data_IF_335392362720
#
_entry.id   IF_335392362720
#
_cell.length_a   1.000
_cell.length_b   1.000
_cell.length_c   1.000
_cell.angle_alpha   90.00
_cell.angle_beta   90.00
_cell.angle_gamma   90.00
#
_symmetry.space_group_name_H-M   'P 1'
#
loop_
_entity.id
_entity.type
_entity.pdbx_description
1 polymer ?
#
# COMPACT_ATOMS: atom_id res chain seq x y z
N UNK A 1 17.16 -28.09 41.75
CA UNK A 1 16.66 -28.44 40.37
C UNK A 1 15.20 -27.09 40.10
N UNK A 2 15.81 -26.25 39.01
CA UNK A 2 14.95 -25.60 38.39
C UNK A 2 13.59 -25.92 38.02
N UNK A 3 12.54 -25.53 38.88
CA UNK A 3 11.09 -26.09 38.01
C UNK A 3 11.20 -25.58 36.61
N UNK A 4 11.58 -26.76 35.28
CA UNK A 4 10.91 -26.80 33.86
C UNK A 4 8.79 -25.86 34.23
N UNK A 5 8.84 -24.99 34.38
CA UNK A 5 7.55 -24.47 33.78
C UNK A 5 6.91 -25.24 32.13
N UNK A 6 6.72 -26.12 32.44
CA UNK A 6 5.53 -26.45 31.49
C UNK A 6 4.37 -25.96 31.12
N UNK A 7 4.63 -24.78 29.98
CA UNK A 7 3.57 -23.83 29.72
C UNK A 7 2.11 -24.81 29.61
N UNK A 8 1.37 -25.12 30.52
CA UNK A 8 0.04 -26.23 30.40
C UNK A 8 -0.72 -25.85 29.76
N UNK A 9 -0.98 -24.23 28.75
CA UNK A 9 -2.08 -23.55 28.31
C UNK A 9 -1.32 -23.60 26.82
N UNK A 10 -2.56 -24.15 25.96
CA UNK A 10 -1.60 -24.13 24.62
C UNK A 10 -1.75 -22.76 24.06
N UNK A 11 -2.49 -21.75 24.36
CA UNK A 11 -2.33 -20.35 23.87
C UNK A 11 -1.02 -19.97 24.11
N UNK A 12 -0.61 -19.87 24.94
CA UNK A 12 0.80 -19.24 25.75
C UNK A 12 1.82 -19.94 24.98
N UNK A 13 1.71 -22.09 24.64
CA UNK A 13 2.42 -22.45 23.66
C UNK A 13 2.73 -22.10 22.50
N UNK A 14 1.25 -21.50 21.79
CA UNK A 14 1.42 -20.78 20.91
C UNK A 14 1.95 -19.73 20.58
N UNK A 15 1.78 -18.84 21.41
CA UNK A 15 2.53 -17.41 21.37
C UNK A 15 3.78 -17.65 21.39
N UNK A 16 4.43 -18.40 22.40
CA UNK A 16 5.91 -18.46 22.43
C UNK A 16 6.11 -19.09 21.29
N UNK A 17 5.56 -19.57 20.68
CA UNK A 17 6.26 -20.95 19.54
C UNK A 17 6.14 -19.51 17.96
N UNK A 18 5.11 -18.80 18.53
CA UNK A 18 5.25 -17.39 17.14
C UNK A 18 6.47 -16.72 17.25
N UNK A 19 6.44 -16.52 18.73
CA UNK A 19 7.40 -15.18 19.25
C UNK A 19 9.24 -15.77 18.38
N UNK A 20 9.14 -17.50 18.84
CA UNK A 20 10.16 -17.99 18.38
C UNK A 20 10.30 -18.10 16.87
N UNK A 21 9.33 -18.66 16.10
CA UNK A 21 9.90 -18.63 14.70
C UNK A 21 9.85 -17.28 14.05
N UNK A 22 9.69 -16.23 14.86
CA UNK A 22 10.52 -15.29 13.77
C UNK A 22 11.66 -15.03 13.97
N UNK A 23 12.43 -15.68 14.89
CA UNK A 23 14.02 -15.29 14.70
C UNK A 23 14.24 -16.73 13.39
N UNK A 24 14.98 -15.95 12.58
CA UNK A 24 15.90 -16.00 11.33
C UNK A 24 17.37 -17.03 11.62
N UNK A 25 17.47 -18.50 10.99
CA UNK A 25 18.51 -19.19 11.10
C UNK A 25 19.71 -18.46 9.95
N UNK A 26 21.08 -18.30 9.86
CA UNK A 26 21.93 -18.19 9.14
C UNK A 26 21.89 -19.91 8.11
N UNK A 27 21.82 -19.31 6.84
CA UNK A 27 21.80 -20.61 6.43
C UNK A 27 23.28 -20.85 5.41
N UNK A 28 23.90 -19.51 5.02
CA UNK A 28 24.98 -19.20 4.28
C UNK A 28 25.59 -18.04 4.23
N UNK A 29 26.62 -17.68 3.98
CA UNK A 29 27.56 -16.08 4.06
C UNK A 29 28.92 -16.30 2.39
N UNK A 30 28.56 -15.22 2.47
CA UNK A 30 29.81 -15.13 1.58
C UNK A 30 30.55 -13.47 1.96
N UNK A 31 32.26 -13.56 1.61
CA UNK A 31 32.79 -12.08 1.66
C UNK A 31 32.93 -11.38 0.18
N UNK A 32 32.94 -10.25 0.15
CA UNK A 32 32.37 -9.61 -1.08
C UNK A 32 34.27 -9.01 -1.39
N UNK A 33 34.58 -8.90 -2.43
CA UNK A 33 36.06 -7.95 -2.47
C UNK A 33 36.61 -6.95 -1.33
N UNK A 34 37.48 -6.99 -1.16
CA UNK A 34 38.04 -6.32 -0.44
C UNK A 34 38.21 -4.38 -1.52
N UNK A 35 37.58 -3.56 -0.60
CA UNK A 35 37.63 -2.65 -1.34
C UNK A 35 38.33 -1.39 -0.37
N UNK A 36 39.29 -0.33 -1.35
CA UNK A 36 39.75 1.02 -0.63
C UNK A 36 39.09 1.81 -0.83
N UNK A 37 39.19 2.75 0.29
CA UNK A 37 37.87 3.81 -0.45
C UNK A 37 38.80 5.19 -0.62
N UNK A 38 38.52 6.33 -1.17
CA UNK A 38 39.09 7.15 -1.54
C UNK A 38 40.03 7.86 -0.67
N UNK A 39 39.39 7.82 0.77
CA UNK A 39 40.46 8.24 2.07
C UNK A 39 41.18 7.34 2.61
N UNK A 40 41.66 6.06 1.97
CA UNK A 40 42.47 4.82 2.32
C UNK A 40 41.66 4.29 3.27
N UNK A 41 40.79 3.80 3.74
CA UNK A 41 40.13 3.00 4.69
C UNK A 41 39.47 1.78 3.89
N UNK A 42 39.55 0.67 4.29
CA UNK A 42 39.24 -0.41 3.73
C UNK A 42 38.04 -1.37 4.57
N UNK A 43 37.38 -1.74 3.41
CA UNK A 43 36.00 -2.56 3.74
C UNK A 43 35.89 -3.76 3.26
N UNK A 44 35.20 -4.45 3.64
CA UNK A 44 34.65 -5.95 2.60
C UNK A 44 33.12 -5.38 2.44
N UNK A 45 32.17 -6.02 1.32
CA UNK A 45 30.49 -6.33 2.02
C UNK A 45 30.62 -7.60 2.52
N UNK A 46 29.31 -8.15 3.30
CA UNK A 46 29.91 -9.27 3.56
C UNK A 46 28.15 -9.79 3.32
N UNK A 47 27.62 -10.62 2.64
CA UNK A 47 26.49 -11.18 2.20
C UNK A 47 25.88 -12.78 2.97
N UNK A 48 24.69 -12.43 3.37
CA UNK A 48 24.22 -13.28 4.01
C UNK A 48 22.91 -14.22 3.87
N UNK A 49 22.82 -15.58 3.47
CA UNK A 49 21.25 -15.73 3.24
C UNK A 49 20.95 -16.17 4.82
N UNK A 50 19.34 -16.30 4.88
CA UNK A 50 18.89 -16.28 6.15
C UNK A 50 17.59 -17.37 5.48
N UNK A 51 17.04 -18.39 6.79
CA UNK A 51 16.09 -18.89 6.49
C UNK A 51 14.81 -18.57 7.69
N UNK A 52 13.68 -18.14 7.70
CA UNK A 52 12.48 -18.23 8.83
C UNK A 52 11.50 -18.70 7.92
N UNK A 53 10.91 -19.52 9.23
CA UNK A 53 9.21 -19.89 9.15
C UNK A 53 8.70 -18.75 9.42
N UNK A 54 7.68 -18.69 8.02
CA UNK A 54 6.91 -17.82 8.05
C UNK A 54 4.77 -18.44 8.17
N UNK A 55 4.59 -18.21 9.20
CA UNK A 55 3.24 -19.33 9.54
C UNK A 55 1.99 -18.98 8.54
N UNK A 56 1.93 -17.64 8.63
CA UNK A 56 0.80 -17.20 7.57
C UNK A 56 0.97 -17.42 6.19
N UNK A 57 2.22 -17.70 5.84
CA UNK A 57 2.05 -18.66 4.28
C UNK A 57 2.49 -19.86 4.36
N UNK A 58 3.02 -20.50 5.86
CA UNK A 58 2.85 -21.81 5.85
C UNK A 58 4.15 -22.33 5.36
N UNK A 59 5.31 -21.72 5.15
CA UNK A 59 6.13 -21.83 4.33
C UNK A 59 7.75 -21.16 5.08
N UNK A 60 8.91 -21.95 4.29
CA UNK A 60 10.07 -21.16 4.74
C UNK A 60 10.24 -20.28 4.25
N UNK A 61 10.90 -19.06 4.23
CA UNK A 61 11.26 -18.21 3.23
C UNK A 61 12.84 -17.98 3.53
N UNK A 62 13.61 -17.54 2.25
CA UNK A 62 15.12 -17.28 2.49
C UNK A 62 14.62 -15.74 1.88
N UNK A 63 15.68 -14.97 2.65
CA UNK A 63 16.13 -13.93 2.50
C UNK A 63 18.03 -13.64 2.46
N UNK A 64 17.93 -12.65 1.38
CA UNK A 64 19.67 -12.08 1.82
C UNK A 64 19.78 -11.04 2.85
N UNK A 65 20.61 -10.86 3.38
CA UNK A 65 21.29 -9.55 4.21
C UNK A 65 22.79 -9.31 3.63
N UNK A 66 23.06 -7.81 3.57
CA UNK A 66 24.14 -6.93 3.31
C UNK A 66 25.04 -6.35 4.30
N UNK A 67 25.99 -6.83 4.74
CA UNK A 67 26.80 -5.82 5.79
C UNK A 67 27.78 -5.34 5.13
N UNK A 68 28.16 -3.98 5.74
CA UNK A 68 29.33 -3.31 5.38
C UNK A 68 30.41 -3.65 6.48
N UNK A 69 31.45 -3.93 6.36
CA UNK A 69 32.26 -4.62 7.51
C UNK A 69 33.93 -3.49 7.09
N UNK A 70 34.15 -2.40 7.75
CA UNK A 70 35.65 -1.83 7.43
C UNK A 70 36.60 -2.57 8.53
N UNK A 71 37.91 -3.13 8.00
CA UNK A 71 38.60 -3.71 9.16
C UNK A 71 40.11 -2.31 8.60
N UNK A 72 41.20 -2.95 9.24
CA UNK A 72 42.63 -2.23 8.68
C UNK A 72 43.50 -3.46 8.38
N UNK A 73 42.74 -4.76 8.41
CA UNK A 73 43.40 -6.00 7.99
C UNK A 73 43.55 -6.87 9.23
N UNK A 74 43.57 -6.59 10.20
CA UNK A 74 44.13 -7.56 11.12
C UNK A 74 42.46 -7.90 12.52
N UNK A 75 42.00 -6.61 12.24
CA UNK A 75 40.86 -6.47 12.97
C UNK A 75 39.77 -5.70 12.44
N UNK A 76 37.94 -6.09 12.92
CA UNK A 76 37.20 -5.31 12.16
C UNK A 76 37.16 -4.06 13.00
N UNK A 77 37.11 -2.92 12.64
CA UNK A 77 36.99 -1.95 12.85
C UNK A 77 35.52 -1.08 13.33
N UNK A 78 35.08 -1.47 12.23
CA UNK A 78 33.19 -1.26 12.21
C UNK A 78 32.24 -2.57 11.43
N UNK A 79 31.15 -2.76 11.98
CA UNK A 79 30.59 -3.55 11.25
C UNK A 79 28.79 -2.98 10.93
N UNK A 80 28.31 -2.64 9.99
CA UNK A 80 27.13 -2.41 9.88
C UNK A 80 26.03 -2.94 8.47
N UNK A 81 25.06 -3.18 8.73
CA UNK A 81 23.92 -3.41 7.88
C UNK A 81 23.72 -2.49 6.54
N UNK A 82 23.87 -3.13 5.60
CA UNK A 82 24.33 -1.89 4.09
C UNK A 82 22.19 -2.02 3.81
N UNK A 83 21.45 -1.79 4.60
CA UNK A 83 19.74 -1.56 4.10
C UNK A 83 19.18 -2.74 4.83
N UNK A 84 18.16 -3.00 5.24
CA UNK A 84 16.99 -4.14 4.82
C UNK A 84 17.13 -5.05 4.05
N UNK A 85 16.76 -6.23 4.95
CA UNK A 85 16.44 -7.68 4.30
C UNK A 85 15.60 -7.84 2.86
N UNK A 86 16.67 -8.58 2.20
CA UNK A 86 15.87 -8.79 0.96
C UNK A 86 15.07 -10.06 0.30
N UNK A 87 13.95 -9.79 0.34
CA UNK A 87 13.23 -11.43 -0.50
C UNK A 87 12.48 -11.03 -1.64
N UNK A 88 13.48 -11.30 -2.69
CA UNK A 88 12.46 -10.53 -4.10
C UNK A 88 11.35 -11.38 -4.38
N UNK A 89 11.05 -12.42 -4.37
CA UNK A 89 10.22 -13.40 -4.88
C UNK A 89 8.70 -12.75 -4.57
N UNK A 90 8.08 -12.11 -5.51
CA UNK A 90 6.75 -11.76 -5.33
C UNK A 90 6.32 -10.59 -5.10
N UNK A 91 7.16 -9.60 -4.77
CA UNK A 91 7.13 -7.95 -3.98
C UNK A 91 6.70 -7.61 -5.31
N UNK A 92 5.14 -7.00 -4.83
CA UNK A 92 4.35 -5.88 -5.96
C UNK A 92 4.75 -4.19 -5.43
N UNK A 93 4.82 -4.27 -3.77
CA UNK A 93 4.70 -2.57 -3.65
C UNK A 93 5.90 -3.05 -2.51
N UNK A 94 6.70 -2.17 -2.13
CA UNK A 94 7.27 -1.45 -0.79
C UNK A 94 7.57 -0.33 -0.63
N UNK A 95 7.75 -0.01 1.06
CA UNK A 95 7.79 1.68 1.38
C UNK A 95 8.76 1.28 2.48
N UNK A 96 9.87 2.13 2.95
CA UNK A 96 10.51 1.90 4.01
C UNK A 96 9.73 2.71 5.15
N UNK A 97 9.54 2.72 6.14
CA UNK A 97 9.55 3.38 7.46
C UNK A 97 10.13 4.91 7.87
N UNK A 98 9.37 5.80 8.02
CA UNK A 98 9.31 7.56 8.15
C UNK A 98 11.02 7.41 8.68
N UNK A 99 11.69 6.87 10.07
CA UNK A 99 12.55 6.00 10.62
C UNK A 99 13.55 5.45 9.96
N UNK A 100 13.43 4.81 9.01
CA UNK A 100 14.06 3.92 8.39
C UNK A 100 14.49 2.49 8.54
N UNK A 101 13.70 2.13 10.07
CA UNK A 101 14.10 1.09 10.98
C UNK A 101 13.28 -0.28 10.11
N UNK A 102 11.87 0.67 9.46
CA UNK A 102 10.91 -0.67 9.15
C UNK A 102 10.90 -0.80 7.25
N UNK A 103 10.14 -2.29 7.11
CA UNK A 103 10.11 -2.05 5.62
C UNK A 103 8.79 -2.93 5.51
N UNK A 104 7.62 -2.36 4.82
CA UNK A 104 6.76 -2.94 4.35
C UNK A 104 6.50 -3.38 3.23
N UNK A 105 5.91 -4.38 2.75
CA UNK A 105 6.24 -5.15 1.72
C UNK A 105 4.68 -6.02 1.23
N UNK A 106 4.05 -5.47 0.26
CA UNK A 106 2.84 -5.81 -0.87
C UNK A 106 3.10 -7.45 -1.22
N UNK A 107 3.03 -8.28 -1.36
CA UNK A 107 4.06 -9.37 -1.35
C UNK A 107 2.46 -10.53 -1.88
N UNK A 108 3.00 -10.81 -3.39
CA UNK A 108 2.07 -12.22 -3.76
C UNK A 108 2.44 -13.24 -3.81
N UNK A 109 1.54 -14.18 -2.80
CA UNK A 109 2.19 -15.84 -2.43
C UNK A 109 1.13 -16.96 -2.85
N UNK A 110 1.31 -18.07 -3.26
CA UNK A 110 0.46 -19.14 -3.62
C UNK A 110 0.46 -19.15 -4.97
N UNK A 111 -0.14 -19.75 -5.92
CA UNK A 111 -0.68 -20.57 -6.80
C UNK A 111 -0.05 -20.69 -8.17
N UNK A 112 -0.06 -21.74 -8.71
CA UNK A 112 0.67 -21.94 -10.26
C UNK A 112 -0.43 -21.63 -10.95
N UNK A 113 -2.12 -21.33 -10.25
CA UNK A 113 -3.25 -21.56 -11.38
C UNK A 113 -3.79 -20.17 -10.80
N UNK A 114 -4.60 -19.36 -11.99
CA UNK A 114 -5.20 -18.59 -11.67
C UNK A 114 -6.41 -18.72 -10.33
N UNK A 115 -6.55 -17.56 -9.31
CA UNK A 115 -7.73 -17.72 -8.37
C UNK A 115 -6.99 -18.57 -6.73
N UNK A 116 -6.00 -19.16 -6.90
CA UNK A 116 -4.99 -19.26 -5.70
C UNK A 116 -4.13 -18.39 -5.13
N UNK A 117 -4.02 -17.32 -5.60
CA UNK A 117 -3.29 -16.52 -5.62
C UNK A 117 -3.76 -15.80 -4.71
N UNK A 118 -2.58 -15.65 -3.25
CA UNK A 118 -3.22 -15.17 -2.05
C UNK A 118 -1.94 -13.45 -1.69
N UNK A 119 -2.75 -12.42 -1.22
CA UNK A 119 -1.65 -11.24 -0.84
C UNK A 119 -1.65 -11.08 0.23
N UNK A 120 -0.43 -10.65 0.51
CA UNK A 120 0.25 -10.74 1.84
C UNK A 120 0.86 -9.22 2.39
N UNK A 121 0.71 -8.57 3.55
CA UNK A 121 1.45 -7.82 3.77
C UNK A 121 2.06 -7.35 5.03
N UNK A 122 3.66 -7.70 4.67
CA UNK A 122 4.56 -8.08 5.48
C UNK A 122 5.32 -6.69 6.03
N UNK A 123 5.86 -6.94 7.33
CA UNK A 123 6.39 -5.76 8.26
C UNK A 123 7.59 -6.50 8.13
N UNK A 124 8.69 -5.78 7.81
CA UNK A 124 10.33 -6.17 8.26
C UNK A 124 11.27 -4.99 9.44
N UNK A 125 11.73 -5.81 9.79
CA UNK A 125 12.92 -4.81 10.63
C UNK A 125 13.64 -5.41 10.50
N UNK A 126 14.79 -4.40 10.17
CA UNK A 126 16.60 -4.99 9.61
C UNK A 126 16.56 -6.19 9.10
N UNK A 127 16.83 -7.14 9.54
CA UNK A 127 17.32 -8.49 10.05
C UNK A 127 15.73 -9.80 9.66
N UNK A 128 14.91 -9.37 9.92
CA UNK A 128 13.63 -10.30 10.02
C UNK A 128 12.02 -9.82 9.75
N UNK A 129 11.46 -10.63 9.58
CA UNK A 129 9.85 -10.59 9.49
C UNK A 129 9.46 -10.51 10.66
N UNK A 130 9.01 -9.53 10.96
CA UNK A 130 8.17 -8.81 12.32
C UNK A 130 6.67 -9.72 11.76
N UNK A 131 5.91 -9.05 11.41
CA UNK A 131 4.67 -9.58 10.88
C UNK A 131 4.19 -10.20 9.72
N UNK A 132 3.28 -10.76 9.27
CA UNK A 132 2.44 -10.71 7.81
C UNK A 132 1.13 -10.87 8.18
N UNK A 133 0.81 -10.38 7.53
CA UNK A 133 -1.22 -10.49 7.36
C UNK A 133 -1.81 -10.77 6.00
N UNK A 134 -2.29 -11.81 6.26
CA UNK A 134 -3.02 -12.51 5.00
C UNK A 134 -4.13 -11.62 4.45
N UNK A 135 -4.21 -10.84 3.86
CA UNK A 135 -5.13 -10.07 3.38
C UNK A 135 -6.24 -10.48 2.71
N UNK A 136 -6.24 -11.72 1.92
CA UNK A 136 -7.27 -12.75 1.38
C UNK A 136 -8.04 -13.27 2.05
N UNK A 137 -7.59 -13.63 3.69
CA UNK A 137 -8.12 -14.31 4.23
C UNK A 137 -9.24 -13.39 5.20
N UNK A 138 -8.47 -11.92 5.52
CA UNK A 138 -9.66 -10.85 6.30
C UNK A 138 -10.64 -10.79 4.98
N UNK A 139 -10.71 -10.91 3.91
CA UNK A 139 -11.65 -10.68 3.42
C UNK A 139 -12.65 -8.94 3.32
N UNK A 140 -11.43 -7.95 4.18
CA UNK A 140 -11.85 -6.40 4.04
C UNK A 140 -12.33 -5.57 3.07
N UNK A 141 -11.62 -6.14 2.03
CA UNK A 141 -11.24 -5.64 0.29
C UNK A 141 -11.54 -6.58 -0.43
N UNK A 142 -11.41 -6.54 -1.79
CA UNK A 142 -10.92 -6.52 -2.84
C UNK A 142 -9.09 -6.32 -3.02
N UNK A 143 -8.68 -6.79 -3.98
CA UNK A 143 -7.42 -6.73 -4.57
C UNK A 143 -6.85 -5.52 -4.28
N UNK A 144 -5.54 -5.25 -3.45
CA UNK A 144 -4.64 -4.29 -3.34
C UNK A 144 -4.10 -3.77 -4.88
N UNK A 145 -4.29 -2.63 -4.55
CA UNK A 145 -3.91 -2.03 -6.04
C UNK A 145 -2.37 -1.91 -5.83
N UNK A 146 -1.45 -1.91 -7.10
CA UNK A 146 0.29 -2.22 -7.26
C UNK A 146 0.51 -1.21 -8.14
N UNK A 147 -0.56 -0.50 -8.75
CA UNK A 147 -0.22 0.58 -10.10
C UNK A 147 0.02 1.93 -9.76
N UNK A 148 0.88 2.74 -10.42
CA UNK A 148 1.27 3.84 -10.37
C UNK A 148 -0.16 4.69 -10.36
N UNK A 149 -1.37 4.59 -10.72
CA UNK A 149 -2.45 5.97 -10.74
C UNK A 149 -3.06 5.31 -9.71
N UNK A 150 -3.50 4.45 -8.93
CA UNK A 150 -4.57 4.32 -8.37
C UNK A 150 -3.19 3.88 -6.68
N UNK A 151 -2.47 3.14 -7.02
CA UNK A 151 -1.48 2.25 -5.79
C UNK A 151 -1.46 2.90 -4.84
N UNK A 152 -0.81 2.48 -3.82
CA UNK A 152 -0.39 3.47 -2.72
C UNK A 152 0.36 2.68 -1.54
N UNK A 153 1.67 2.46 -0.85
CA UNK A 153 1.66 2.19 0.04
C UNK A 153 2.39 2.87 0.93
N UNK A 154 1.87 3.33 2.21
CA UNK A 154 2.74 4.55 2.70
C UNK A 154 2.27 4.20 4.38
N UNK A 155 3.62 4.34 4.87
CA UNK A 155 3.97 4.64 6.48
C UNK A 155 3.14 5.70 7.04
N UNK A 156 2.18 5.92 8.49
CA UNK A 156 1.86 6.55 9.03
C UNK A 156 3.35 7.41 9.85
N UNK A 157 3.19 8.88 10.22
CA UNK A 157 4.31 8.91 10.63
C UNK A 157 4.67 9.00 11.92
N UNK A 158 3.67 8.22 12.57
CA UNK A 158 4.33 7.65 14.02
C UNK A 158 4.24 5.71 13.85
N UNK A 159 4.41 5.09 12.54
CA UNK A 159 4.72 3.90 12.14
C UNK A 159 3.74 2.69 12.85
N UNK A 160 3.03 3.45 13.41
CA UNK A 160 1.68 2.03 13.80
C UNK A 160 0.48 2.10 12.43
N UNK A 161 0.77 2.65 11.57
CA UNK A 161 -0.40 2.21 10.77
C UNK A 161 0.27 1.98 9.20
N UNK A 162 -0.24 1.03 8.27
CA UNK A 162 0.16 1.79 6.71
C UNK A 162 -1.75 1.71 6.54
N UNK A 163 -1.44 2.55 5.60
CA UNK A 163 -2.38 3.02 4.26
C UNK A 163 -1.81 2.52 2.91
N UNK A 164 -3.20 1.92 2.10
CA UNK A 164 -2.99 1.45 0.87
C UNK A 164 -4.20 1.48 -0.10
N UNK A 165 -4.44 1.28 -1.41
CA UNK A 165 -5.32 1.75 -1.78
C UNK A 165 -5.57 0.31 -2.19
N UNK A 166 -7.09 -0.42 -2.19
CA UNK A 166 -7.91 -1.88 -2.51
C UNK A 166 -9.13 -1.22 -3.05
N UNK A 167 -9.36 -2.68 -4.24
CA UNK A 167 -10.53 -2.90 -4.83
C UNK A 167 -11.73 -2.96 -3.71
N UNK A 168 -12.86 -1.77 -3.75
CA UNK A 168 -13.71 -2.60 -2.85
C UNK A 168 -14.80 -3.40 -2.88
N UNK A 169 -14.86 -4.16 -1.70
CA UNK A 169 -15.32 -5.50 -1.98
C UNK A 169 -16.76 -5.08 -1.95
N UNK A 170 -17.52 -6.00 -2.64
CA UNK A 170 -18.57 -5.79 -3.41
C UNK A 170 -19.85 -7.09 -2.72
N UNK A 171 -20.60 -6.57 -2.70
CA UNK A 171 -21.95 -8.20 -1.83
C UNK A 171 -21.77 -9.00 -3.09
N UNK A 172 -21.62 -10.59 -2.56
CA UNK A 172 -21.91 -11.59 -3.36
C UNK A 172 -23.56 -11.57 -4.59
N UNK A 173 -22.99 -11.38 -5.74
CA UNK A 173 -24.48 -11.81 -6.17
C UNK A 173 -24.86 -12.99 -6.56
N UNK A 174 -26.53 -13.26 -6.47
CA UNK A 174 -27.15 -14.49 -6.39
C UNK A 174 -28.23 -14.45 -7.72
N UNK A 175 -27.93 -15.80 -8.56
CA UNK A 175 -28.96 -15.72 -9.21
C UNK A 175 -30.58 -15.88 -8.92
N UNK A 176 -31.38 -14.83 -9.06
CA UNK A 176 -33.09 -14.69 -9.00
C UNK A 176 -33.45 -16.49 -9.13
N UNK A 177 -33.04 -17.24 -10.44
CA UNK A 177 -33.42 -18.17 -10.31
C UNK A 177 -32.67 -19.35 -9.88
N UNK A 178 -31.86 -19.34 -8.62
CA UNK A 178 -30.82 -20.56 -8.24
C UNK A 178 -32.38 -20.56 -7.05
N UNK A 179 -33.43 -21.65 -7.31
CA UNK A 179 -34.09 -21.93 -5.96
C UNK A 179 -32.89 -22.48 -5.13
N UNK A 180 -32.69 -22.42 -4.16
CA UNK A 180 -31.57 -23.73 -3.34
C UNK A 180 -32.52 -24.59 -3.50
N UNK A 181 -32.21 -26.09 -3.95
CA UNK A 181 -32.44 -27.53 -4.14
C UNK A 181 -32.26 -27.23 -2.67
N UNK A 182 -33.83 -27.48 -2.02
CA UNK A 182 -33.90 -28.27 -0.75
C UNK A 182 -33.06 -28.33 0.33
N UNK A 183 -32.81 -27.02 1.13
CA UNK A 183 -32.75 -26.85 2.73
C UNK A 183 -33.97 -26.54 3.11
N UNK A 184 -34.33 -28.07 3.15
CA UNK A 184 -35.71 -28.37 4.42
C UNK A 184 -35.26 -28.48 5.45
N UNK A 185 -34.50 -27.23 6.53
CA UNK A 185 -34.19 -26.96 7.69
C UNK A 185 -33.96 -25.65 7.61
N UNK A 186 -35.28 -24.65 8.97
CA UNK A 186 -34.73 -23.65 8.86
C UNK A 186 -35.83 -22.37 8.84
N UNK A 187 -36.34 -22.56 9.95
CA UNK A 187 -37.33 -21.04 10.67
C UNK A 187 -37.69 -19.77 9.45
N UNK A 188 -39.28 -19.74 9.23
CA UNK A 188 -39.58 -18.30 8.76
C UNK A 188 -39.51 -17.30 9.84
N UNK A 189 -37.95 -16.89 9.99
CA UNK A 189 -37.72 -15.62 10.81
C UNK A 189 -37.31 -14.83 10.34
N UNK A 190 -37.07 -13.81 9.15
CA UNK A 190 -36.36 -13.44 8.16
C UNK A 190 -37.31 -11.71 8.05
N UNK A 191 -37.90 -11.62 9.31
CA UNK A 191 -38.60 -9.95 9.12
C UNK A 191 -38.54 -9.56 10.20
N UNK A 192 -37.09 -9.57 10.91
CA UNK A 192 -36.92 -8.65 12.12
C UNK A 192 -35.16 -8.97 12.87
N UNK A 193 -34.62 -9.43 11.90
CA UNK A 193 -32.92 -9.06 12.21
C UNK A 193 -32.46 -7.67 11.73
N UNK A 194 -31.69 -6.48 12.07
CA UNK A 194 -31.20 -5.84 10.68
C UNK A 194 -29.74 -6.77 9.62
N UNK A 195 -29.90 -6.36 8.49
CA UNK A 195 -29.56 -6.87 7.19
C UNK A 195 -27.99 -6.97 7.42
N UNK A 196 -27.22 -8.08 7.90
CA UNK A 196 -25.51 -8.01 7.46
C UNK A 196 -25.42 -7.25 6.23
N UNK A 197 -24.14 -6.66 6.18
CA UNK A 197 -23.57 -6.29 4.95
C UNK A 197 -23.13 -7.08 4.24
N UNK A 198 -23.04 -8.30 4.25
CA UNK A 198 -23.22 -9.44 3.14
C UNK A 198 -23.79 -10.21 2.80
N UNK A 199 -25.43 -9.87 3.12
CA UNK A 199 -26.16 -10.35 2.17
C UNK A 199 -26.02 -10.49 0.86
N UNK A 200 -26.18 -11.47 0.33
CA UNK A 200 -26.05 -11.89 -0.79
C UNK A 200 -27.25 -11.01 -1.81
N UNK A 201 -26.99 -10.22 -3.12
CA UNK A 201 -27.84 -9.50 -3.55
C UNK A 201 -28.38 -10.29 -4.74
N UNK A 202 -30.05 -10.51 -4.80
CA UNK A 202 -30.48 -11.66 -5.81
C UNK A 202 -30.22 -10.70 -6.77
N UNK A 203 -30.02 -11.56 -8.30
CA UNK A 203 -30.59 -10.61 -9.24
C UNK A 203 -29.09 -9.89 -10.34
N UNK A 204 -27.57 -9.01 -9.27
CA UNK A 204 -26.92 -8.84 -9.72
C UNK A 204 -25.85 -9.32 -10.16
N UNK A 205 -26.11 -10.93 -10.66
CA UNK A 205 -24.72 -11.40 -11.62
C UNK A 205 -25.08 -11.26 -12.73
N UNK A 206 -25.67 -10.01 -13.54
CA UNK A 206 -25.32 -9.17 -14.75
C UNK A 206 -25.37 -7.90 -14.85
N UNK A 207 -24.82 -7.34 -13.47
CA UNK A 207 -24.76 -6.06 -13.56
C UNK A 207 -23.42 -5.52 -13.99
N UNK A 208 -23.43 -5.01 -14.94
CA UNK A 208 -22.10 -4.93 -15.25
C UNK A 208 -21.67 -3.32 -14.69
N UNK A 209 -20.22 -3.06 -14.00
CA UNK A 209 -19.23 -1.93 -13.46
C UNK A 209 -18.41 -1.70 -14.17
N UNK A 210 -18.43 -0.58 -14.89
CA UNK A 210 -17.34 0.35 -15.76
C UNK A 210 -16.03 -0.19 -14.85
N UNK A 211 -14.84 -0.38 -15.30
CA UNK A 211 -13.74 -0.18 -15.32
C UNK A 211 -12.68 0.54 -15.76
N UNK A 212 -11.97 1.33 -15.23
CA UNK A 212 -10.85 2.36 -15.77
C UNK A 212 -10.26 2.24 -16.88
N UNK A 213 -10.34 0.51 -17.42
CA UNK A 213 -10.21 0.39 -19.31
C UNK A 213 -8.47 0.65 -19.23
N UNK A 214 -7.91 1.24 -20.35
CA UNK A 214 -6.04 0.85 -20.15
C UNK A 214 -5.05 0.23 -19.39
N UNK A 215 -5.17 -1.29 -19.29
CA UNK A 215 -5.05 -2.22 -19.20
C UNK A 215 -5.10 -1.99 -16.96
N UNK A 216 -6.41 -1.44 -16.33
CA UNK A 216 -6.85 -1.50 -15.52
C UNK A 216 -8.08 -2.34 -14.64
N UNK A 217 -7.87 -3.22 -16.24
CA UNK A 217 -9.31 -4.00 -15.81
C UNK A 217 -10.01 -4.68 -14.53
N UNK A 218 -10.57 -4.62 -14.12
CA UNK A 218 -11.05 -5.20 -13.05
C UNK A 218 -11.06 -4.15 -11.73
N UNK A 219 -10.49 -2.75 -11.76
CA UNK A 219 -9.98 -1.83 -11.09
C UNK A 219 -11.02 -0.91 -11.44
N UNK A 220 -12.15 -0.86 -10.35
CA UNK A 220 -13.49 -0.04 -10.18
C UNK A 220 -13.76 1.05 -9.38
N UNK A 221 -13.87 0.30 -8.29
CA UNK A 221 -13.77 1.38 -6.81
C UNK A 221 -13.11 1.28 -6.16
N UNK A 222 -12.08 1.97 -6.03
CA UNK A 222 -11.21 2.10 -5.29
C UNK A 222 -11.70 2.28 -4.08
N UNK A 223 -10.70 2.07 -2.78
CA UNK A 223 -11.10 2.37 -1.30
C UNK A 223 -9.60 2.68 -0.78
N UNK A 224 -9.71 3.72 0.26
CA UNK A 224 -8.44 4.05 0.96
C UNK A 224 -8.67 2.99 2.48
N UNK A 225 -7.67 2.25 2.69
CA UNK A 225 -7.62 0.79 3.63
C UNK A 225 -6.17 1.19 4.63
N UNK A 226 -6.45 1.31 5.55
CA UNK A 226 -5.69 1.20 6.69
C UNK A 226 -5.57 0.22 7.99
N UNK A 227 -4.16 -0.52 7.89
CA UNK A 227 -4.05 -1.25 8.71
C UNK A 227 -3.13 -0.76 9.66
N UNK A 228 -3.65 -1.64 10.86
CA UNK A 228 -3.33 -1.17 12.09
C UNK A 228 -1.90 -2.13 12.44
N UNK A 229 -0.74 -1.90 12.70
CA UNK A 229 0.45 -2.98 12.57
C UNK A 229 0.20 -3.98 13.79
N UNK A 230 -0.68 -3.06 15.05
CA UNK A 230 -0.06 -3.39 16.55
C UNK A 230 -1.37 -5.07 16.34
N UNK A 231 -2.72 -4.27 16.16
CA UNK A 231 -3.56 -5.65 16.24
C UNK A 231 -3.87 -6.20 15.20
N UNK A 232 -3.12 -5.62 13.92
CA UNK A 232 -3.85 -6.79 12.26
C UNK A 232 -5.03 -6.03 12.14
N UNK A 233 -5.75 -5.23 12.64
CA UNK A 233 -7.54 -4.50 12.45
C UNK A 233 -6.72 -4.08 10.67
N UNK A 234 -7.79 -4.14 10.08
CA UNK A 234 -8.05 -3.14 8.89
C UNK A 234 -9.45 -2.42 8.89
N UNK A 235 -9.60 -1.19 8.66
CA UNK A 235 -10.35 -0.29 8.51
C UNK A 235 -10.36 -0.01 6.87
N UNK A 236 -11.35 0.19 6.43
CA UNK A 236 -11.71 0.72 5.08
C UNK A 236 -12.19 2.14 5.74
N UNK A 237 -11.86 3.07 4.74
CA UNK A 237 -11.73 4.42 5.77
C UNK A 237 -13.45 4.91 4.61
N UNK A 238 -14.09 5.60 5.10
CA UNK A 238 -15.39 6.04 5.25
C UNK A 238 -15.46 7.69 5.01
N UNK A 239 -16.19 8.40 3.84
CA UNK A 239 -16.33 9.49 3.83
C UNK A 239 -16.01 9.98 2.45
N UNK A 240 -15.05 9.38 1.52
CA UNK A 240 -14.53 9.00 0.03
C UNK A 240 -16.17 9.26 -0.44
N UNK A 241 -16.26 10.25 -1.16
CA UNK A 241 -17.79 10.98 -1.95
C UNK A 241 -17.34 9.09 -3.08
N UNK A 242 -18.74 8.98 -3.32
CA UNK A 242 -18.97 7.59 -3.82
C UNK A 242 -18.91 7.64 -5.78
N UNK A 243 -18.61 9.61 -6.60
CA UNK A 243 -18.41 8.99 -7.55
C UNK A 243 -16.98 9.56 -7.55
N UNK A 244 -16.14 9.32 -6.74
CA UNK A 244 -14.72 9.16 -6.92
C UNK A 244 -13.82 8.55 -6.63
N UNK A 245 -12.96 8.10 -7.25
CA UNK A 245 -12.34 7.45 -7.46
C UNK A 245 -10.93 7.66 -6.92
N UNK A 246 -10.37 6.83 -5.58
CA UNK A 246 -9.32 7.94 -4.29
C UNK A 246 -8.02 6.75 -5.19
N UNK A 247 -7.02 7.46 -4.74
CA UNK A 247 -5.52 7.32 -5.12
C UNK A 247 -4.53 7.91 -5.01
N UNK A 248 -2.92 7.39 -5.32
CA UNK A 248 -2.10 8.45 -4.88
C UNK A 248 -1.96 8.78 -3.37
N UNK A 249 -2.50 8.36 -2.36
CA UNK A 249 -2.89 8.56 -1.13
C UNK A 249 -1.27 8.53 -0.14
N UNK A 250 -2.01 9.56 1.04
CA UNK A 250 -0.49 9.69 2.00
C UNK A 250 -0.80 10.03 2.92
N UNK A 251 -0.48 10.10 4.19
CA UNK A 251 -1.00 10.39 5.46
C UNK A 251 -0.71 12.21 5.61
N UNK A 252 -1.62 13.02 6.13
CA UNK A 252 -1.65 13.85 6.39
C UNK A 252 -0.69 14.12 7.72
N UNK A 253 -0.29 15.80 8.05
CA UNK A 253 0.19 16.28 8.98
C UNK A 253 0.02 15.64 10.02
N UNK A 254 0.28 15.11 11.00
CA UNK A 254 0.23 15.12 12.36
C UNK A 254 -0.86 13.43 12.56
N UNK A 255 -0.47 12.53 11.19
CA UNK A 255 -1.58 11.49 11.42
C UNK A 255 -3.22 11.49 11.85
N UNK A 256 -3.54 12.91 11.29
CA UNK A 256 -5.14 13.58 11.39
C UNK A 256 -5.99 12.67 10.28
N UNK A 257 -5.38 12.75 9.22
CA UNK A 257 -6.52 11.88 8.47
C UNK A 257 -5.08 11.80 6.88
N UNK A 258 -6.06 11.47 6.17
CA UNK A 258 -5.65 11.18 4.51
C UNK A 258 -5.41 11.90 3.72
N UNK A 259 -4.53 12.32 2.54
CA UNK A 259 -4.62 13.32 1.36
C UNK A 259 -5.00 12.23 0.48
N UNK A 260 -5.34 12.59 -0.27
CA UNK A 260 -5.62 11.86 -1.77
C UNK A 260 -5.96 12.32 -2.93
N UNK A 261 -5.57 11.66 -3.94
CA UNK A 261 -6.08 12.39 -5.39
C UNK A 261 -7.11 11.25 -5.67
N UNK A 262 -8.54 12.41 -5.98
CA UNK A 262 -9.67 11.67 -6.63
C UNK A 262 -10.07 11.91 -7.93
N UNK A 263 -10.67 11.13 -8.33
CA UNK A 263 -11.11 10.99 -10.40
C UNK A 263 -12.40 10.75 -10.04
N UNK A 264 -12.96 11.67 -10.56
CA UNK A 264 -14.67 11.60 -10.73
C UNK A 264 -14.94 10.71 -11.78
N UNK A 265 -15.98 9.61 -11.37
CA UNK A 265 -16.42 8.81 -12.34
C UNK A 265 -17.55 9.47 -13.56
N UNK A 266 -17.67 10.57 -13.12
CA UNK A 266 -18.87 10.92 -14.33
C UNK A 266 -18.26 12.01 -15.56
N UNK A 267 -18.44 12.26 -16.58
CA UNK A 267 -20.18 11.29 -16.68
C UNK A 267 -19.29 9.82 -17.15
N UNK A 268 -18.59 9.27 -17.36
CA UNK A 268 -17.88 7.83 -17.39
C UNK A 268 -16.77 7.90 -16.76
N UNK A 269 -15.97 6.74 -17.21
CA UNK A 269 -14.86 6.28 -16.34
C UNK A 269 -14.04 6.18 -18.13
N UNK A 270 -12.83 7.21 -17.67
CA UNK A 270 -11.99 7.80 -18.97
C UNK A 270 -10.91 7.10 -18.43
N UNK A 271 -9.96 6.48 -19.56
CA UNK A 271 -8.61 5.44 -19.22
C UNK A 271 -8.00 6.72 -18.07
N UNK A 272 -7.10 6.21 -17.53
CA UNK A 272 -6.42 7.30 -16.84
C UNK A 272 -4.74 6.42 -17.03
N UNK A 273 -4.34 6.02 -17.62
CA UNK A 273 -2.88 5.43 -17.32
C UNK A 273 -2.41 6.17 -18.34
N UNK A 274 -2.63 6.42 -19.72
CA UNK A 274 -2.07 7.26 -20.59
C UNK A 274 -2.60 8.43 -20.86
N UNK A 275 -2.87 8.82 -19.89
CA UNK A 275 -3.77 9.99 -20.27
C UNK A 275 -3.50 10.53 -18.70
N UNK A 276 -3.21 12.36 -18.41
CA UNK A 276 -2.65 12.25 -16.99
C UNK A 276 -3.20 13.55 -16.77
N UNK A 277 -4.20 13.75 -17.59
CA UNK A 277 -5.43 14.95 -17.93
C UNK A 277 -6.64 14.40 -17.63
N UNK A 278 -7.02 13.32 -16.99
CA UNK A 278 -8.52 13.08 -16.48
C UNK A 278 -8.58 14.37 -15.21
N UNK A 279 -9.68 14.58 -15.04
CA UNK A 279 -10.53 15.52 -14.33
C UNK A 279 -10.04 14.77 -13.09
N UNK A 280 -9.25 15.92 -12.19
CA UNK A 280 -8.85 14.90 -10.44
C UNK A 280 -8.56 16.18 -9.56
N UNK A 281 -8.64 15.83 -8.43
CA UNK A 281 -8.77 16.63 -7.09
C UNK A 281 -8.13 16.53 -6.07
N UNK A 282 -7.27 17.26 -5.41
CA UNK A 282 -6.31 16.89 -4.21
C UNK A 282 -7.99 16.42 -3.02
N UNK A 283 -7.99 15.90 -2.21
CA UNK A 283 -8.92 15.45 -1.12
C UNK A 283 -7.63 15.55 0.09
N UNK A 284 -8.90 16.04 1.10
CA UNK A 284 -8.69 14.94 2.43
C UNK A 284 -9.49 14.67 3.07
N UNK A 285 -9.43 13.52 3.75
CA UNK A 285 -10.64 12.74 4.42
C UNK A 285 -9.92 12.35 5.94
N UNK A 286 -10.63 13.44 6.99
CA UNK A 286 -10.29 13.66 8.43
C UNK A 286 -10.71 11.87 8.99
N UNK A 287 -9.83 11.47 9.93
CA UNK A 287 -9.93 10.27 10.62
C UNK A 287 -10.77 10.27 11.95
N UNK A 288 -10.88 11.87 12.44
CA UNK A 288 -11.74 11.99 13.36
C UNK A 288 -12.92 11.96 13.01
N UNK A 289 -13.31 12.72 12.04
CA UNK A 289 -14.97 13.15 11.92
C UNK A 289 -15.43 12.63 10.67
N UNK A 290 -14.77 12.31 9.96
CA UNK A 290 -14.88 11.30 8.86
C UNK A 290 -15.55 12.38 7.55
N UNK A 291 -14.95 13.35 7.50
CA UNK A 291 -15.73 14.62 6.67
C UNK A 291 -14.34 14.40 5.44
N UNK A 292 -14.96 14.49 4.28
CA UNK A 292 -13.84 14.54 3.63
C UNK A 292 -13.97 16.60 2.51
N UNK A 293 -13.09 16.67 2.89
CA UNK A 293 -12.77 18.39 2.12
C UNK A 293 -12.28 18.13 0.82
N UNK A 294 -12.39 19.10 0.07
CA UNK A 294 -11.47 19.26 -1.63
C UNK A 294 -10.44 20.08 -0.98
N UNK A 295 -9.22 19.99 -1.70
CA UNK A 295 -8.26 21.17 -1.44
C UNK A 295 -7.11 21.72 -2.61
N UNK A 296 -7.95 21.10 -3.61
CA UNK A 296 -7.67 21.81 -4.80
C UNK A 296 -8.92 21.92 -5.48
N UNK A 297 -8.75 23.26 -6.95
CA UNK A 297 -9.78 23.47 -7.60
C UNK A 297 -10.56 21.34 -8.43
N UNK A 298 -11.69 21.75 -8.90
CA UNK A 298 -12.34 20.97 -8.99
C UNK A 298 -12.89 20.69 -10.89
N UNK A 299 -12.25 21.32 -11.36
CA UNK A 299 -12.08 22.01 -12.96
C UNK A 299 -10.89 21.45 -13.46
N UNK A 300 -10.27 20.94 -12.69
CA UNK A 300 -8.97 20.91 -13.41
C UNK A 300 -7.92 18.99 -13.44
N UNK A 301 -7.11 19.06 -13.75
CA UNK A 301 -6.49 17.34 -13.52
C UNK A 301 -5.76 17.89 -12.35
N UNK A 302 -5.26 16.73 -11.48
CA UNK A 302 -4.06 16.99 -10.60
C UNK A 302 -3.09 15.88 -10.45
N UNK A 303 -1.86 15.73 -10.49
CA UNK A 303 -1.38 14.27 -9.98
C UNK A 303 -0.05 14.35 -8.89
N UNK A 304 0.24 13.43 -8.79
CA UNK A 304 1.37 12.97 -7.99
C UNK A 304 1.87 13.94 -6.75
N UNK A 305 1.17 14.21 -5.77
CA UNK A 305 1.39 14.64 -4.70
C UNK A 305 2.21 13.89 -3.67
N UNK A 306 2.95 15.29 -2.76
CA UNK A 306 3.61 14.56 -1.81
C UNK A 306 3.56 15.51 -1.01
N UNK A 307 3.89 15.24 0.21
CA UNK A 307 4.18 15.44 1.37
C UNK A 307 5.81 16.54 1.59
N UNK A 308 5.77 17.40 2.34
CA UNK A 308 7.26 17.88 2.26
C UNK A 308 8.04 17.14 3.77
N UNK A 309 8.70 16.74 4.13
CA UNK A 309 9.48 16.48 4.89
C UNK A 309 9.35 17.16 6.37
N UNK A 310 8.65 18.35 6.75
CA UNK A 310 8.38 19.31 7.72
C UNK A 310 7.05 19.25 7.87
N UNK A 311 6.45 18.33 7.03
CA UNK A 311 4.64 17.48 6.92
C UNK A 311 4.27 19.51 7.08
N UNK A 312 4.59 20.58 6.42
CA UNK A 312 4.09 21.93 6.26
C UNK A 312 3.22 22.26 5.22
N UNK A 313 3.79 21.50 3.82
CA UNK A 313 3.46 21.76 2.40
C UNK A 313 2.62 20.50 1.96
N UNK A 314 2.31 20.47 1.18
CA UNK A 314 1.87 19.64 -0.39
C UNK A 314 2.92 19.87 -1.17
N UNK A 315 3.17 19.57 -2.16
CA UNK A 315 3.87 20.11 -3.71
C UNK A 315 3.26 18.86 -4.65
N UNK A 316 2.37 18.81 -5.92
CA UNK A 316 1.52 18.13 -6.49
C UNK A 316 1.58 18.78 -8.22
N UNK A 317 1.57 18.24 -8.85
CA UNK A 317 1.13 18.55 -10.46
C UNK A 317 0.02 19.17 -10.86
N UNK A 318 -0.13 19.79 -11.63
CA UNK A 318 -1.58 20.27 -11.85
C UNK A 318 -1.60 20.39 -13.60
N UNK A 319 -2.65 20.07 -14.19
CA UNK A 319 -2.96 20.63 -15.39
C UNK A 319 -3.52 21.53 -15.81
N UNK A 320 -3.83 22.71 -16.36
CA UNK A 320 -3.69 23.45 -16.44
C UNK A 320 -5.83 23.34 -17.64
N UNK A 321 -5.23 22.44 -18.10
CA UNK A 321 -6.54 21.79 -19.41
C UNK A 321 -6.64 20.05 -19.29
N UNK A 322 -8.25 19.86 -19.64
CA UNK A 322 -8.37 18.62 -20.06
C UNK A 322 -7.85 18.18 -21.27
N UNK A 323 -8.06 18.81 -22.32
CA UNK A 323 -8.71 18.61 -24.03
C UNK A 323 -7.74 17.75 -24.67
N UNK A 324 -5.74 18.55 -24.34
CA UNK A 324 -4.97 17.89 -24.98
C UNK A 324 -4.25 16.50 -24.73
N UNK A 325 -3.63 15.45 -24.85
CA UNK A 325 -3.25 14.57 -23.59
C UNK A 325 -1.63 15.16 -23.49
N UNK A 326 -1.05 14.64 -22.48
CA UNK A 326 0.69 14.81 -22.56
C UNK A 326 0.52 16.55 -22.31
N UNK A 327 -0.07 17.18 -22.18
CA UNK A 327 0.37 18.91 -21.91
C UNK A 327 1.45 18.69 -20.78
N UNK A 328 1.83 19.70 -20.50
CA UNK A 328 2.38 20.40 -19.28
C UNK A 328 2.18 20.61 -18.44
N UNK A 329 2.48 20.59 -17.22
CA UNK A 329 1.76 20.41 -15.70
C UNK A 329 3.07 21.72 -14.77
N UNK A 330 2.00 22.56 -14.41
CA UNK A 330 2.34 23.10 -13.12
C UNK A 330 2.97 22.43 -12.39
N UNK A 331 3.97 23.18 -11.57
CA UNK A 331 3.81 22.42 -10.31
C UNK A 331 3.34 23.33 -8.96
N UNK A 332 2.42 23.41 -8.54
CA UNK A 332 2.20 23.88 -7.42
C UNK A 332 2.38 23.55 -5.93
N UNK A 333 2.18 24.14 -5.21
CA UNK A 333 2.27 24.24 -3.56
C UNK A 333 1.07 24.38 -2.87
N UNK A 334 0.45 23.70 -1.98
CA UNK A 334 -0.53 23.92 -1.20
C UNK A 334 0.11 23.99 0.51
N UNK A 335 0.10 25.18 1.16
CA UNK A 335 0.36 25.19 2.36
C UNK A 335 -0.78 24.34 3.45
N UNK A 336 -0.22 23.66 4.45
CA UNK A 336 -1.21 23.24 4.74
C UNK A 336 -1.79 24.08 6.05
N UNK A 337 -1.22 24.55 6.76
CA UNK A 337 -1.92 25.55 7.94
C UNK A 337 -1.97 27.03 7.29
N UNK A 338 -2.36 27.63 6.26
CA UNK A 338 -2.54 28.41 5.71
C UNK A 338 -3.64 28.16 4.80
N UNK A 339 -3.66 27.11 4.29
CA UNK A 339 -4.79 26.64 3.39
C UNK A 339 -4.43 27.38 1.88
N UNK A 340 -3.68 27.74 1.64
CA UNK A 340 -3.35 28.90 0.32
C UNK A 340 -2.27 27.87 -1.17
N UNK A 341 -2.98 27.61 -1.81
CA UNK A 341 -1.94 27.71 -3.37
C UNK A 341 -1.95 28.39 -3.79
N UNK A 342 -0.33 28.26 -4.34
CA UNK A 342 0.57 28.89 -5.13
C UNK A 342 1.34 28.06 -5.88
N UNK A 343 1.35 28.70 -7.14
CA UNK A 343 2.27 27.79 -8.77
C UNK A 343 3.73 28.51 -8.12
N UNK A 344 4.98 26.95 -8.14
CA UNK A 344 6.14 27.36 -7.64
C UNK A 344 6.61 27.06 -9.31
N UNK A 345 6.11 26.32 -10.27
CA UNK A 345 6.60 26.14 -11.64
C UNK A 345 5.05 26.27 -12.36
N UNK A 346 5.41 27.28 -13.28
CA UNK A 346 4.04 27.64 -14.29
C UNK A 346 4.53 26.95 -15.48
N UNK A 347 3.57 26.93 -16.43
CA UNK A 347 4.02 26.25 -17.68
C UNK A 347 4.81 27.39 -18.80
N UNK A 348 5.24 26.91 -19.23
CA UNK A 348 6.75 27.84 -20.20
C UNK A 348 5.30 28.20 -21.40
N UNK A 349 4.82 29.06 -21.55
CA UNK A 349 4.19 29.34 -23.26
C UNK A 349 5.00 28.79 -24.07
N UNK A 350 4.58 28.11 -25.04
CA UNK A 350 5.14 27.98 -26.72
C UNK A 350 5.28 29.50 -27.34
N UNK A 351 6.56 29.47 -27.44
CA UNK A 351 6.78 30.57 -28.46
C UNK A 351 5.91 31.40 -29.65
N UNK A 352 5.79 32.15 -29.45
CA UNK A 352 4.55 32.47 -30.71
C UNK A 352 5.18 32.62 -31.72
N UNK A 353 6.26 32.54 -31.94
CA UNK A 353 7.39 32.85 -33.22
C UNK A 353 7.82 32.11 -34.23
N UNK A 354 7.71 32.38 -35.40
CA UNK A 354 7.76 31.61 -36.46
C UNK A 354 9.21 30.17 -36.24
N UNK A 355 10.15 30.88 -35.61
CA UNK A 355 10.87 29.43 -35.69
C UNK A 355 10.62 28.09 -34.86
N UNK A 356 10.63 27.14 -35.49
CA UNK A 356 10.50 25.78 -35.22
C UNK A 356 11.24 25.20 -34.28
N UNK A 357 10.85 24.42 -33.22
CA UNK A 357 11.83 24.25 -31.66
C UNK A 357 11.21 22.60 -32.17
N UNK A 358 12.41 21.86 -32.44
CA UNK A 358 12.85 20.61 -32.35
C UNK A 358 12.18 19.85 -33.56
#
# INVERSE_FOLDING_TARGET
MERQVLLNEPEEAAALYRGLSRQPTLSAACLGPDVITQYGGRYRTVHTEWTQRDLERMENIRFCRQYLVFHDGDSVVFSGPAGNSVETRGELLSRDSPSGTMKAVLRKAGGTSPGEEKQFLEVWEKNRKLKSFNLSVLEKHGLVYEDDCFGCLSWSHSETHLLYVAEKKRPKAESFFQTKALDISGSDDEMTRPKKPDQAIKGDQFVFYEDWGENMVSKSTPVLCVLDIESGNISVLEGVPDNVSPGQAFWAPGDTGVVFVGWWHEPFRLGIRFCSNRRSALYYVDLTGGQCELLSDDSLAVSSPRLSPDQCRIVYLRYPSLVPHHQCSQLCLYDWYTKVTSVVVDVVPRQLGENFSG
#
